data_IF_963916917870
#
_entry.id   IF_963916917870
#
_cell.length_a   1.000
_cell.length_b   1.000
_cell.length_c   1.000
_cell.angle_alpha   90.00
_cell.angle_beta   90.00
_cell.angle_gamma   90.00
#
_symmetry.space_group_name_H-M   'P 1'
#
loop_
_entity.id
_entity.type
_entity.pdbx_description
1 polymer ?
#
# COMPACT_ATOMS: atom_id res chain seq x y z
N UNK A 1 2.61 -3.86 23.35
CA UNK A 1 2.21 -3.10 22.27
C UNK A 1 2.68 -4.16 21.12
N UNK A 2 1.95 -4.11 19.61
CA UNK A 2 2.03 -4.36 18.57
C UNK A 2 3.81 -4.17 17.99
N UNK A 3 4.03 -3.18 18.18
CA UNK A 3 5.54 -2.42 17.30
C UNK A 3 6.40 -3.08 18.48
N UNK A 4 6.05 -3.73 19.87
CA UNK A 4 7.17 -4.15 20.40
C UNK A 4 7.28 -5.84 20.15
N UNK A 5 6.35 -6.45 19.71
CA UNK A 5 6.42 -7.86 18.98
C UNK A 5 7.57 -8.16 18.49
N UNK A 6 8.59 -7.32 17.67
CA UNK A 6 9.26 -7.36 16.97
C UNK A 6 10.88 -6.77 17.54
N UNK A 7 10.92 -6.48 18.63
CA UNK A 7 12.14 -6.12 19.37
C UNK A 7 12.08 -6.43 20.92
N UNK A 8 12.99 -7.72 19.93
CA UNK A 8 13.88 -9.08 20.62
C UNK A 8 15.30 -8.11 20.41
N UNK A 9 16.27 -8.84 21.40
CA UNK A 9 17.56 -8.60 21.56
C UNK A 9 18.79 -8.86 20.63
N UNK A 10 17.78 -10.04 19.98
CA UNK A 10 18.54 -11.12 18.82
C UNK A 10 18.26 -10.40 17.31
N UNK A 11 16.87 -9.41 17.34
CA UNK A 11 16.35 -8.72 15.79
C UNK A 11 17.40 -7.76 16.12
N UNK A 12 18.82 -7.54 15.89
CA UNK A 12 19.37 -6.46 15.89
C UNK A 12 18.97 -5.58 14.20
N UNK A 13 19.06 -4.17 14.30
CA UNK A 13 18.14 -3.69 13.20
C UNK A 13 19.08 -4.31 11.68
N UNK A 14 20.63 -4.73 11.76
CA UNK A 14 21.07 -5.06 10.35
C UNK A 14 20.56 -6.27 10.08
N UNK A 15 19.74 -7.02 10.55
CA UNK A 15 19.08 -8.22 9.83
C UNK A 15 17.92 -7.96 9.14
N UNK A 16 17.20 -6.35 9.92
CA UNK A 16 16.08 -5.99 8.85
C UNK A 16 16.95 -5.52 7.58
N UNK A 17 17.92 -5.03 7.62
CA UNK A 17 18.70 -4.76 6.16
C UNK A 17 18.73 -5.94 5.49
N UNK A 18 19.32 -7.06 6.43
CA UNK A 18 19.67 -8.32 4.90
C UNK A 18 18.43 -8.53 4.80
N UNK A 19 17.00 -8.61 5.38
CA UNK A 19 15.95 -9.31 5.35
C UNK A 19 14.98 -7.97 4.08
N UNK A 20 15.29 -6.76 3.99
CA UNK A 20 15.39 -6.34 3.37
C UNK A 20 15.52 -6.09 1.77
N UNK A 21 16.68 -7.16 2.14
CA UNK A 21 17.56 -7.31 0.83
C UNK A 21 16.74 -8.56 0.21
N UNK A 22 16.85 -9.47 1.14
CA UNK A 22 16.38 -10.59 0.55
C UNK A 22 14.28 -10.21 -0.46
N UNK A 23 13.77 -9.30 0.59
CA UNK A 23 12.66 -8.99 0.45
C UNK A 23 12.19 -8.55 -1.28
N UNK A 24 12.81 -7.82 -1.23
CA UNK A 24 13.78 -7.12 -2.87
C UNK A 24 14.47 -7.88 -3.82
N UNK A 25 15.02 -8.70 -3.38
CA UNK A 25 15.40 -9.92 -4.41
C UNK A 25 14.37 -10.64 -4.83
N UNK A 26 13.32 -11.16 -4.36
CA UNK A 26 11.84 -11.79 -4.14
C UNK A 26 11.09 -11.02 -5.26
N UNK A 27 11.07 -10.09 -5.00
CA UNK A 27 10.11 -9.04 -5.96
C UNK A 27 11.04 -8.77 -7.52
N UNK A 28 11.90 -8.73 -7.43
CA UNK A 28 12.87 -9.12 -8.80
C UNK A 28 12.16 -10.27 -9.41
N UNK A 29 12.61 -11.35 -8.42
CA UNK A 29 12.45 -12.95 -9.27
C UNK A 29 10.62 -12.37 -9.64
N UNK A 30 9.47 -12.17 -8.56
CA UNK A 30 8.31 -11.82 -9.54
C UNK A 30 7.96 -10.90 -10.51
N UNK A 31 9.02 -10.51 -10.77
CA UNK A 31 8.91 -9.29 -12.17
C UNK A 31 9.24 -10.23 -13.35
N UNK A 32 10.22 -11.59 -13.21
CA UNK A 32 10.49 -12.36 -14.48
C UNK A 32 9.37 -12.51 -15.40
N UNK A 33 8.12 -13.11 -15.21
CA UNK A 33 7.32 -13.31 -15.83
C UNK A 33 6.89 -11.82 -16.63
N UNK A 34 6.80 -11.09 -16.65
CA UNK A 34 6.84 -9.48 -17.11
C UNK A 34 7.99 -9.36 -17.71
N UNK A 35 9.33 -9.81 -17.73
CA UNK A 35 9.96 -9.57 -18.34
C UNK A 35 10.81 -10.62 -19.40
N UNK A 36 10.32 -12.04 -18.92
CA UNK A 36 9.82 -13.03 -20.49
C UNK A 36 9.16 -12.58 -21.34
N UNK A 37 7.82 -11.69 -20.95
CA UNK A 37 6.68 -11.27 -21.84
C UNK A 37 7.43 -9.85 -22.90
N UNK A 38 7.79 -9.29 -22.35
CA UNK A 38 8.57 -8.33 -22.84
C UNK A 38 9.71 -8.41 -23.89
N UNK A 39 10.56 -9.25 -23.55
CA UNK A 39 11.08 -10.16 -24.18
C UNK A 39 10.28 -10.74 -25.57
N UNK A 40 9.43 -11.79 -25.18
CA UNK A 40 8.73 -12.54 -26.11
C UNK A 40 8.13 -11.39 -27.52
N UNK A 41 7.36 -10.43 -27.07
CA UNK A 41 6.73 -9.62 -28.15
C UNK A 41 7.95 -8.41 -28.64
N UNK A 42 9.41 -8.50 -28.26
CA UNK A 42 10.82 -7.70 -28.89
C UNK A 42 11.40 -8.22 -29.68
N UNK A 43 11.40 -9.99 -29.27
CA UNK A 43 12.23 -10.62 -30.16
C UNK A 43 11.56 -11.04 -31.29
N UNK A 44 10.11 -11.78 -30.78
CA UNK A 44 9.59 -12.78 -31.89
C UNK A 44 7.92 -11.77 -32.78
N UNK A 45 7.91 -10.54 -32.31
CA UNK A 45 7.12 -9.64 -33.03
C UNK A 45 8.04 -8.35 -33.36
N UNK A 46 8.61 -7.93 -32.87
CA UNK A 46 9.61 -6.67 -33.22
C UNK A 46 8.98 -5.47 -32.63
N UNK A 47 8.43 -6.01 -31.73
CA UNK A 47 7.94 -4.58 -30.83
C UNK A 47 9.09 -3.94 -29.99
N UNK A 48 9.27 -2.46 -30.68
CA UNK A 48 10.57 -2.02 -29.57
C UNK A 48 10.45 -2.45 -28.48
N UNK A 49 11.86 -2.12 -27.65
CA UNK A 49 11.40 -2.65 -26.06
C UNK A 49 11.54 -1.24 -25.44
N UNK A 50 10.46 -1.07 -24.14
CA UNK A 50 10.42 -0.43 -23.74
C UNK A 50 11.29 0.71 -22.88
N UNK A 51 11.73 2.18 -23.60
CA UNK A 51 12.38 3.04 -22.98
C UNK A 51 12.18 3.22 -21.42
N UNK A 52 11.33 3.25 -21.02
CA UNK A 52 11.06 3.75 -19.54
C UNK A 52 9.84 3.59 -18.75
N UNK A 53 9.92 3.67 -17.91
CA UNK A 53 8.49 3.42 -16.78
C UNK A 53 7.28 3.49 -17.21
N UNK A 54 6.87 4.13 -17.91
CA UNK A 54 5.74 5.22 -18.62
C UNK A 54 4.92 4.08 -20.04
N UNK A 55 6.31 3.68 -20.21
CA UNK A 55 5.74 2.63 -21.85
C UNK A 55 6.27 1.37 -21.20
N UNK A 56 6.44 0.92 -19.90
CA UNK A 56 6.31 0.03 -19.13
C UNK A 56 5.06 -0.61 -19.41
N UNK A 57 4.04 0.55 -18.44
CA UNK A 57 3.70 0.31 -17.59
C UNK A 57 2.13 0.57 -18.68
N UNK A 58 2.58 1.07 -19.85
CA UNK A 58 1.26 0.61 -21.55
C UNK A 58 1.92 -0.60 -22.46
N UNK A 59 3.25 -1.28 -21.75
CA UNK A 59 3.50 -1.85 -23.18
C UNK A 59 2.22 -3.00 -23.53
N UNK A 60 1.51 -3.71 -22.62
CA UNK A 60 0.44 -5.02 -22.80
C UNK A 60 -0.77 -4.13 -22.83
N UNK A 61 -1.69 -5.16 -22.94
CA UNK A 61 -3.11 -4.46 -22.87
C UNK A 61 -3.53 -4.38 -21.09
N UNK A 62 -4.13 -2.87 -20.59
CA UNK A 62 -4.30 -3.01 -19.43
C UNK A 62 -4.56 -4.15 -18.37
N UNK A 63 -5.18 -5.12 -18.59
CA UNK A 63 -5.42 -6.14 -17.62
C UNK A 63 -4.45 -7.62 -17.65
N UNK A 64 -3.36 -7.53 -18.82
CA UNK A 64 -2.45 -8.27 -19.11
C UNK A 64 -1.12 -7.26 -18.32
N UNK A 65 -0.93 -5.98 -18.28
CA UNK A 65 0.09 -5.29 -17.45
C UNK A 65 -0.28 -5.52 -16.14
N UNK A 66 -1.28 -5.23 -15.69
CA UNK A 66 -1.81 -4.98 -14.10
C UNK A 66 -1.53 -6.40 -13.58
N UNK A 67 -2.03 -7.05 -14.15
CA UNK A 67 -1.89 -9.07 -13.77
C UNK A 67 -0.06 -9.15 -13.44
N UNK A 68 0.65 -8.65 -14.73
CA UNK A 68 1.72 -9.21 -14.61
C UNK A 68 2.91 -8.32 -13.67
N UNK A 69 2.43 -7.11 -13.45
CA UNK A 69 3.09 -6.34 -12.08
C UNK A 69 2.08 -6.71 -11.07
N UNK A 70 1.04 -6.77 -10.66
CA UNK A 70 0.70 -7.34 -9.10
C UNK A 70 1.24 -9.02 -8.99
N UNK A 71 1.65 -10.10 -9.84
CA UNK A 71 1.92 -11.26 -9.13
C UNK A 71 3.07 -10.89 -8.54
N UNK A 72 3.88 -10.26 -9.00
CA UNK A 72 5.55 -9.84 -8.52
C UNK A 72 5.23 -9.69 -6.68
N UNK A 73 4.01 -9.19 -5.91
CA UNK A 73 3.94 -8.56 -4.83
C UNK A 73 3.16 -10.69 -4.08
N UNK A 74 2.72 -11.10 -4.86
CA UNK A 74 2.67 -12.31 -4.48
C UNK A 74 4.25 -13.42 -4.13
N UNK A 75 5.17 -13.46 -4.84
CA UNK A 75 6.74 -13.74 -4.59
C UNK A 75 6.77 -13.00 -3.69
N UNK A 76 6.44 -11.53 -3.39
CA UNK A 76 7.22 -10.45 -2.25
C UNK A 76 6.89 -11.02 -1.06
N UNK A 77 5.07 -10.99 -1.01
CA UNK A 77 4.64 -11.89 0.05
C UNK A 77 5.68 -13.05 0.68
N UNK A 78 5.73 -14.26 -0.30
CA UNK A 78 6.74 -15.63 0.34
C UNK A 78 7.51 -14.87 0.64
N UNK A 79 8.49 -14.17 0.36
CA UNK A 79 9.90 -13.56 1.33
C UNK A 79 9.82 -12.65 2.18
N UNK A 80 8.73 -12.07 2.41
CA UNK A 80 8.51 -11.43 3.68
C UNK A 80 8.31 -12.75 4.41
N UNK A 81 7.03 -13.51 4.27
CA UNK A 81 6.96 -14.75 5.04
C UNK A 81 8.13 -15.32 6.01
N UNK A 82 9.44 -16.09 4.70
CA UNK A 82 10.36 -16.66 5.13
C UNK A 82 11.75 -15.27 5.67
N UNK A 83 11.58 -14.32 5.47
CA UNK A 83 12.37 -13.43 6.23
C UNK A 83 11.81 -13.52 7.61
N UNK A 84 10.58 -13.07 8.26
CA UNK A 84 9.64 -13.29 9.24
C UNK A 84 10.12 -14.93 10.00
N UNK A 85 9.33 -15.52 9.42
CA UNK A 85 9.91 -17.23 10.03
C UNK A 85 11.27 -17.33 10.04
N UNK A 86 11.90 -16.88 9.17
CA UNK A 86 13.82 -17.94 9.39
C UNK A 86 14.76 -16.64 10.45
N UNK A 87 13.99 -15.92 9.06
CA UNK A 87 16.03 -14.79 9.85
C UNK A 87 15.38 -14.15 11.36
N UNK A 88 14.12 -14.24 11.62
CA UNK A 88 13.18 -12.99 12.78
C UNK A 88 13.33 -13.86 14.14
N UNK A 89 12.66 -15.46 13.72
CA UNK A 89 11.89 -16.34 14.31
C UNK A 89 10.53 -16.03 15.27
N UNK A 90 10.06 -15.44 13.89
CA UNK A 90 8.58 -14.48 14.32
C UNK A 90 7.83 -15.13 13.74
N UNK A 91 6.40 -14.78 14.21
CA UNK A 91 5.37 -15.44 12.82
C UNK A 91 4.63 -14.18 12.26
N UNK A 92 4.26 -14.59 11.77
CA UNK A 92 3.10 -13.32 10.67
C UNK A 92 2.36 -13.08 11.63
N UNK A 93 1.56 -13.52 12.49
CA UNK A 93 0.87 -13.09 13.14
C UNK A 93 1.69 -11.71 14.32
N UNK A 94 2.82 -11.91 14.66
CA UNK A 94 3.69 -11.07 15.35
C UNK A 94 3.77 -9.73 14.80
N UNK A 95 3.50 -10.09 12.86
CA UNK A 95 3.86 -8.48 12.24
C UNK A 95 2.58 -8.19 12.29
N UNK A 96 1.36 -9.04 12.30
CA UNK A 96 0.30 -8.00 11.50
C UNK A 96 -0.58 -7.40 13.02
N UNK A 97 -0.59 -7.92 14.21
CA UNK A 97 -1.29 -7.62 15.12
C UNK A 97 -0.94 -8.40 16.77
N UNK A 98 -1.05 -7.39 18.04
CA UNK A 98 -1.12 -8.01 19.12
C UNK A 98 -1.79 -8.87 19.98
N UNK A 99 -2.86 -8.90 19.16
CA UNK A 99 -4.50 -9.58 19.25
C UNK A 99 -3.73 -10.92 19.20
N UNK A 100 -4.82 -11.83 20.00
CA UNK A 100 -4.50 -13.32 19.92
C UNK A 100 -4.75 -14.20 18.41
N UNK A 101 -5.69 -13.30 17.99
CA UNK A 101 -6.08 -13.71 16.61
C UNK A 101 -5.71 -12.07 15.70
N UNK A 102 -6.00 -12.30 13.85
CA UNK A 102 -6.12 -11.33 13.43
C UNK A 102 -7.99 -10.91 13.09
N UNK A 103 -8.06 -9.27 13.56
CA UNK A 103 -9.54 -9.55 13.50
C UNK A 103 -9.69 -8.53 12.32
N UNK A 104 -10.47 -9.82 11.36
CA UNK A 104 -11.33 -9.82 10.17
C UNK A 104 -12.51 -8.24 10.11
N UNK A 105 -12.84 -8.09 11.42
CA UNK A 105 -14.30 -7.52 11.36
C UNK A 105 -13.19 -5.61 11.12
N UNK A 106 -12.12 -5.91 11.43
CA UNK A 106 -11.64 -4.12 11.36
C UNK A 106 -11.54 -4.41 9.87
N UNK A 107 -11.03 -5.32 8.84
CA UNK A 107 -10.49 -4.91 7.58
C UNK A 107 -11.41 -4.73 6.96
N UNK A 108 -12.72 -5.69 7.06
CA UNK A 108 -13.87 -5.32 6.64
C UNK A 108 -14.71 -4.28 6.85
N UNK A 109 -14.64 -3.73 8.12
CA UNK A 109 -15.21 -2.14 8.49
C UNK A 109 -14.59 -1.12 8.05
N UNK A 110 -13.00 -1.00 8.24
CA UNK A 110 -11.92 0.17 7.24
C UNK A 110 -12.34 -0.03 6.16
N UNK A 111 -12.35 -1.30 4.88
CA UNK A 111 -12.66 -1.33 3.82
C UNK A 111 -13.72 -0.74 3.18
N UNK A 112 -14.81 -1.05 3.77
CA UNK A 112 -16.46 -1.05 3.66
C UNK A 112 -16.31 0.50 3.84
N UNK A 113 -16.05 1.36 5.11
CA UNK A 113 -15.87 2.98 5.21
C UNK A 113 -15.21 3.53 4.16
N UNK A 114 -14.42 3.14 3.86
CA UNK A 114 -13.03 3.92 2.94
C UNK A 114 -13.72 3.72 1.08
N UNK A 115 -14.48 2.41 0.74
CA UNK A 115 -15.48 2.05 -0.03
C UNK A 115 -16.04 2.84 -0.77
N UNK A 116 -17.15 3.16 0.70
CA UNK A 116 -18.30 3.86 0.41
C UNK A 116 -17.71 5.34 0.43
N UNK A 117 -16.88 6.08 1.11
CA UNK A 117 -16.67 7.37 1.16
C UNK A 117 -15.76 7.67 -0.48
N UNK A 118 -15.31 6.42 -1.09
CA UNK A 118 -14.77 6.70 -2.22
C UNK A 118 -15.60 6.46 -3.25
N UNK A 119 -16.13 5.93 -3.45
CA UNK A 119 -17.75 5.86 -4.34
C UNK A 119 -18.57 6.95 -4.34
N UNK A 120 -19.09 7.38 -3.44
CA UNK A 120 -19.55 8.43 -3.03
C UNK A 120 -19.02 10.06 -3.64
N UNK A 121 -18.01 9.65 -2.99
CA UNK A 121 -17.21 11.08 -3.61
C UNK A 121 -16.51 10.91 -5.11
N UNK A 122 -16.08 9.90 -5.98
CA UNK A 122 -16.50 10.14 -7.12
C UNK A 122 -17.53 10.18 -8.16
N UNK A 123 -18.87 9.14 -7.52
CA UNK A 123 -20.00 9.98 -8.11
C UNK A 123 -20.61 11.31 -8.06
N UNK A 124 -20.34 12.26 -6.51
CA UNK A 124 -20.33 13.35 -6.57
C UNK A 124 -19.63 14.07 -7.55
N UNK A 125 -18.46 14.16 -7.59
CA UNK A 125 -17.69 14.90 -8.43
C UNK A 125 -17.89 14.30 -10.14
N UNK A 126 -18.34 13.32 -10.54
CA UNK A 126 -18.44 13.04 -11.51
C UNK A 126 -20.03 14.02 -12.18
N UNK A 127 -20.94 14.14 -11.14
CA UNK A 127 -22.59 15.00 -11.20
C UNK A 127 -21.94 16.27 -11.40
N UNK A 128 -21.32 16.94 -10.54
CA UNK A 128 -21.10 18.03 -10.49
C UNK A 128 -19.77 18.46 -11.71
N UNK A 129 -19.28 17.41 -12.36
CA UNK A 129 -18.34 17.97 -13.80
C UNK A 129 -18.23 17.18 -14.66
N UNK A 130 -19.35 16.71 -14.97
CA UNK A 130 -19.69 15.58 -16.01
C UNK A 130 -19.06 15.74 -17.15
N UNK A 131 -17.93 17.17 -17.50
CA UNK A 131 -17.26 17.02 -19.06
C UNK A 131 -16.05 16.44 -18.51
N UNK A 132 -15.80 16.27 -17.42
CA UNK A 132 -14.31 15.94 -16.59
C UNK A 132 -13.99 14.01 -16.90
N UNK A 133 -15.40 13.57 -17.46
CA UNK A 133 -15.39 12.07 -16.86
C UNK A 133 -16.01 11.78 -18.65
N UNK A 134 -15.20 10.23 -18.90
CA UNK A 134 -16.24 9.59 -19.88
C UNK A 134 -16.52 7.98 -19.63
N UNK A 135 -17.20 7.98 -20.10
CA UNK A 135 -17.38 6.50 -19.78
C UNK A 135 -17.13 5.31 -20.38
N UNK A 136 -16.18 4.83 -19.94
CA UNK A 136 -14.98 3.76 -20.23
C UNK A 136 -15.45 2.18 -19.93
N UNK A 137 -16.65 2.07 -19.52
CA UNK A 137 -17.19 0.38 -19.25
C UNK A 137 -16.95 -0.06 -20.06
N UNK A 138 -16.28 -1.46 -20.37
CA UNK A 138 -16.13 -2.43 -21.40
C UNK A 138 -16.70 -3.74 -20.61
N UNK A 139 -17.92 -4.30 -20.73
CA UNK A 139 -18.35 -5.21 -19.70
C UNK A 139 -17.16 -6.56 -19.57
N UNK A 140 -17.14 -7.29 -20.51
CA UNK A 140 -15.61 -8.49 -20.41
C UNK A 140 -14.42 -7.63 -19.95
N UNK A 141 -13.64 -6.66 -20.35
CA UNK A 141 -12.77 -6.39 -19.76
C UNK A 141 -12.83 -5.94 -18.25
N UNK A 142 -13.66 -5.40 -18.10
CA UNK A 142 -13.93 -4.84 -16.83
C UNK A 142 -13.92 -5.95 -15.89
N UNK A 143 -14.79 -7.12 -16.04
CA UNK A 143 -14.42 -8.64 -15.99
C UNK A 143 -13.38 -8.83 -15.34
N UNK A 144 -12.70 -9.50 -15.81
CA UNK A 144 -11.51 -9.69 -15.74
C UNK A 144 -11.14 -9.39 -15.12
N UNK A 145 -10.93 -7.41 -15.57
CA UNK A 145 -10.27 -6.44 -14.09
C UNK A 145 -10.90 -6.78 -12.73
N UNK A 146 -12.17 -6.95 -12.77
CA UNK A 146 -12.72 -7.58 -11.10
C UNK A 146 -11.74 -8.24 -10.47
N UNK A 147 -12.04 -9.55 -11.17
CA UNK A 147 -10.88 -10.87 -11.15
C UNK A 147 -9.79 -10.75 -10.56
N UNK A 148 -9.13 -10.16 -11.52
CA UNK A 148 -7.76 -9.44 -11.27
C UNK A 148 -7.42 -8.54 -10.01
N UNK A 149 -8.20 -7.92 -10.06
CA UNK A 149 -8.01 -6.66 -8.64
C UNK A 149 -8.81 -7.28 -7.89
N UNK A 150 -9.68 -8.46 -7.54
CA UNK A 150 -10.22 -8.87 -6.07
C UNK A 150 -9.24 -9.84 -5.94
N UNK A 151 -8.41 -10.55 -6.03
CA UNK A 151 -7.48 -11.58 -5.62
C UNK A 151 -6.44 -10.97 -5.64
N UNK A 152 -5.56 -10.09 -6.63
CA UNK A 152 -3.86 -9.81 -6.57
C UNK A 152 -3.87 -8.20 -5.62
N UNK A 153 -4.72 -7.08 -5.86
CA UNK A 153 -4.85 -6.35 -5.02
C UNK A 153 -4.74 -5.79 -3.48
N UNK A 154 -5.68 -6.81 -3.03
CA UNK A 154 -5.30 -7.52 -1.93
C UNK A 154 -3.88 -7.72 -1.21
N UNK A 155 -3.65 -8.40 -1.97
CA UNK A 155 -2.49 -8.94 -1.92
C UNK A 155 -0.93 -8.38 -2.29
N UNK A 156 -1.19 -7.47 -3.03
CA UNK A 156 -0.04 -6.54 -2.94
C UNK A 156 -0.22 -5.10 -1.96
N UNK A 157 -1.53 -4.92 -2.00
CA UNK A 157 -1.62 -3.91 -0.93
C UNK A 157 -0.92 -4.59 0.53
N UNK A 158 -1.78 -5.18 0.80
CA UNK A 158 -1.04 -6.15 2.53
C UNK A 158 0.42 -6.20 1.79
N UNK A 159 0.93 -6.55 0.94
CA UNK A 159 2.23 -6.74 1.02
C UNK A 159 3.25 -5.27 1.48
N UNK A 160 2.82 -4.09 0.89
CA UNK A 160 3.11 -3.14 1.17
C UNK A 160 2.75 -2.64 2.84
N UNK A 161 1.74 -3.15 3.09
CA UNK A 161 1.37 -3.09 4.79
C UNK A 161 2.07 -3.91 5.50
N UNK A 162 2.67 -4.88 4.85
CA UNK A 162 3.36 -6.12 5.99
C UNK A 162 4.94 -5.49 5.65
N UNK A 163 6.07 -4.48 4.44
CA UNK A 163 6.92 -4.19 4.75
C UNK A 163 6.94 -3.24 5.21
N UNK A 164 6.07 -2.19 5.19
CA UNK A 164 5.62 -0.85 5.83
C UNK A 164 5.90 -0.59 7.24
N UNK A 165 4.81 -1.11 7.94
CA UNK A 165 4.08 -1.54 9.04
C UNK A 165 4.23 -2.60 10.14
N UNK A 166 4.60 -3.55 9.21
CA UNK A 166 5.19 -4.73 9.78
C UNK A 166 6.79 -4.91 10.18
N UNK A 167 7.26 -4.88 8.85
CA UNK A 167 8.89 -5.45 8.95
C UNK A 167 9.60 -4.17 9.34
N UNK A 168 9.73 -2.97 8.31
CA UNK A 168 10.95 -1.91 8.64
C UNK A 168 10.36 -1.46 9.77
N UNK A 169 8.78 -1.18 10.00
CA UNK A 169 8.55 -0.62 11.50
C UNK A 169 8.91 -0.80 12.99
N UNK A 170 8.84 -2.68 12.72
CA UNK A 170 9.67 -3.31 14.24
C UNK A 170 11.29 -3.05 13.74
N UNK A 171 11.89 -3.10 12.80
CA UNK A 171 13.27 -2.69 12.47
C UNK A 171 13.92 -1.46 12.64
N UNK A 172 13.14 -0.18 12.45
CA UNK A 172 13.24 1.19 13.04
C UNK A 172 13.20 1.24 14.43
N UNK A 173 12.12 0.39 15.08
CA UNK A 173 11.37 0.74 16.57
C UNK A 173 12.74 -0.22 17.40
N UNK A 174 13.46 -1.02 16.17
CA UNK A 174 14.53 -1.40 17.59
C UNK A 174 16.01 -0.83 17.04
N UNK A 175 16.05 -0.27 15.99
CA UNK A 175 17.23 1.04 16.21
C UNK A 175 16.66 2.10 17.40
N UNK A 176 15.84 2.83 17.36
CA UNK A 176 15.59 3.96 17.70
C UNK A 176 15.02 3.86 18.94
N UNK A 177 14.95 2.83 19.34
CA UNK A 177 14.00 2.60 21.17
C UNK A 177 12.84 3.34 21.31
N UNK A 178 11.99 3.86 20.20
CA UNK A 178 10.88 4.75 20.33
C UNK A 178 9.68 4.66 19.29
N UNK A 179 8.66 4.86 19.31
CA UNK A 179 7.69 4.59 18.40
C UNK A 179 7.17 5.99 17.07
N UNK A 180 7.84 7.13 17.73
CA UNK A 180 7.67 8.22 16.78
C UNK A 180 8.62 7.79 15.68
N UNK A 181 9.70 7.50 15.56
CA UNK A 181 10.68 7.44 14.71
C UNK A 181 10.34 6.11 13.46
N UNK A 182 10.15 4.84 13.56
CA UNK A 182 9.59 4.10 12.66
C UNK A 182 8.20 4.57 12.23
N UNK A 183 7.71 5.27 12.71
CA UNK A 183 6.17 6.19 12.41
C UNK A 183 6.73 6.94 11.28
N UNK A 184 7.41 8.28 11.28
CA UNK A 184 7.96 9.13 10.23
C UNK A 184 8.80 8.48 9.17
N UNK A 185 9.42 7.31 9.54
CA UNK A 185 10.63 6.84 8.83
C UNK A 185 10.10 5.98 7.94
N UNK A 186 8.84 5.27 8.38
CA UNK A 186 8.20 4.20 7.46
C UNK A 186 7.03 5.15 6.37
N UNK A 187 6.72 6.02 6.61
CA UNK A 187 5.86 6.78 6.16
C UNK A 187 7.02 8.17 5.02
N UNK A 188 7.61 8.49 5.22
CA UNK A 188 8.93 8.84 4.17
C UNK A 188 8.91 8.01 3.18
N UNK A 189 9.49 6.93 3.66
CA UNK A 189 9.73 5.73 2.63
C UNK A 189 8.87 5.55 1.80
N UNK A 190 7.69 5.11 2.14
CA UNK A 190 6.69 4.77 1.40
C UNK A 190 6.32 6.08 0.31
N UNK A 191 6.14 7.05 0.58
CA UNK A 191 6.47 8.37 -0.36
C UNK A 191 7.15 8.29 -1.33
N UNK A 192 8.46 8.17 -0.77
CA UNK A 192 9.90 7.99 -1.51
C UNK A 192 9.61 6.84 -3.16
N UNK A 193 8.72 5.87 -2.27
CA UNK A 193 8.43 4.77 -3.38
C UNK A 193 7.76 4.94 -4.60
N UNK A 194 7.05 5.94 -4.43
CA UNK A 194 6.49 6.51 -5.56
C UNK A 194 6.71 7.68 -6.41
N UNK A 195 8.29 8.08 -6.39
CA UNK A 195 9.49 8.76 -6.98
C UNK A 195 9.25 8.81 -8.22
N UNK A 196 8.61 7.62 -9.10
CA UNK A 196 8.95 7.08 -10.55
C UNK A 196 7.55 6.84 -10.53
N UNK A 197 6.60 7.62 -10.66
CA UNK A 197 4.98 7.51 -10.51
C UNK A 197 4.44 8.51 -11.87
N UNK A 198 4.11 8.32 -13.08
CA UNK A 198 3.82 9.28 -13.86
C UNK A 198 3.18 10.86 -13.05
N UNK A 199 2.23 10.54 -11.76
CA UNK A 199 1.42 11.58 -11.33
C UNK A 199 2.17 12.57 -10.98
N UNK A 200 3.57 11.89 -10.33
CA UNK A 200 4.72 12.55 -10.07
C UNK A 200 4.87 14.00 -11.32
N UNK A 201 5.39 13.31 -12.18
CA UNK A 201 5.82 14.47 -13.83
C UNK A 201 4.64 15.09 -13.80
N UNK A 202 3.48 15.07 -13.77
CA UNK A 202 2.51 15.70 -14.09
C UNK A 202 1.71 16.68 -13.02
N UNK A 203 2.07 16.49 -12.02
CA UNK A 203 1.40 16.97 -10.49
C UNK A 203 2.03 17.72 -9.65
N UNK A 204 3.70 17.25 -10.44
CA UNK A 204 4.72 18.24 -9.75
C UNK A 204 4.89 17.37 -8.17
N UNK A 205 5.51 17.75 -7.32
CA UNK A 205 6.22 17.60 -5.79
C UNK A 205 5.12 17.68 -5.08
N UNK A 206 4.41 18.35 -5.07
CA UNK A 206 2.71 19.05 -3.99
C UNK A 206 2.58 17.16 -3.74
N UNK A 207 2.62 15.61 -4.67
CA UNK A 207 1.78 14.76 -4.63
C UNK A 207 2.42 13.91 -3.48
N UNK A 208 3.78 14.51 -3.17
CA UNK A 208 4.27 13.51 -1.77
C UNK A 208 3.28 14.17 -0.59
N UNK A 209 3.01 15.34 -0.66
CA UNK A 209 1.76 15.09 0.80
C UNK A 209 1.13 14.57 0.68
N UNK A 210 0.00 13.82 -0.17
CA UNK A 210 -0.78 12.62 -0.24
C UNK A 210 0.09 11.29 0.30
N UNK A 211 0.80 11.30 -0.82
CA UNK A 211 1.70 10.21 -0.42
C UNK A 211 2.33 9.59 0.66
N UNK A 212 2.72 10.55 1.26
CA UNK A 212 3.43 10.39 2.84
C UNK A 212 2.43 10.66 4.11
N UNK A 213 1.29 11.68 3.71
CA UNK A 213 0.60 11.83 4.38
C UNK A 213 -0.39 10.27 4.84
N UNK A 214 -0.14 9.60 3.67
CA UNK A 214 -1.27 8.80 3.42
C UNK A 214 -0.35 7.11 4.03
N UNK A 215 0.75 7.25 4.15
CA UNK A 215 2.19 6.85 5.00
C UNK A 215 1.71 7.06 6.23
N UNK A 216 1.88 8.46 6.56
CA UNK A 216 1.53 8.35 8.02
C UNK A 216 0.09 8.14 8.62
N UNK A 217 -0.84 8.32 8.02
CA UNK A 217 -2.74 7.60 8.18
C UNK A 217 -1.97 6.33 8.58
N UNK A 218 -2.05 5.72 7.85
CA UNK A 218 -1.82 4.39 7.87
C UNK A 218 -1.03 3.71 8.95
N UNK A 219 0.14 4.43 9.27
CA UNK A 219 0.95 4.03 10.33
C UNK A 219 0.45 4.24 11.99
N UNK A 220 -0.35 5.31 11.74
CA UNK A 220 -1.17 5.60 12.56
C UNK A 220 -2.24 4.80 13.22
N UNK A 221 -2.67 4.56 12.46
CA UNK A 221 -4.11 3.37 12.45
C UNK A 221 -3.12 2.40 12.93
N UNK A 222 -2.22 1.46 12.57
CA UNK A 222 -1.79 0.44 12.87
C UNK A 222 -1.10 0.47 14.62
N UNK A 223 -0.07 2.01 14.94
CA UNK A 223 -0.10 1.94 16.13
C UNK A 223 -0.74 1.75 17.02
N UNK A 224 -2.04 3.01 17.08
CA UNK A 224 -3.21 3.17 17.63
C UNK A 224 -4.31 2.17 17.58
N UNK A 225 -4.15 1.27 17.00
CA UNK A 225 -4.95 0.24 17.12
C UNK A 225 -4.28 -1.37 17.38
N UNK A 226 -2.90 -1.34 17.49
CA UNK A 226 -2.20 -2.28 17.89
C UNK A 226 -2.48 -3.51 17.07
N UNK A 227 -2.26 -3.46 15.72
CA UNK A 227 -2.08 -4.21 14.74
C UNK A 227 -2.57 -3.28 13.09
N UNK A 228 -2.56 -3.87 12.72
CA UNK A 228 -2.40 -3.21 11.09
C UNK A 228 -4.06 -3.78 10.21
N UNK A 229 -4.86 -4.20 10.88
CA UNK A 229 -5.74 -4.84 10.20
C UNK A 229 -7.09 -3.35 9.28
N UNK A 230 -7.03 -2.27 10.46
CA UNK A 230 -7.58 -1.06 9.73
C UNK A 230 -6.92 -0.70 8.16
N UNK A 231 -5.38 -0.83 8.66
CA UNK A 231 -4.43 -0.09 7.37
C UNK A 231 -5.02 -1.02 5.80
N UNK A 232 -4.50 -2.70 6.48
CA UNK A 232 -4.94 -3.38 5.09
C UNK A 232 -6.70 -3.22 4.91
N UNK A 233 -7.34 -2.64 5.48
CA UNK A 233 -8.58 -2.76 5.18
C UNK A 233 -9.18 -1.16 3.83
N UNK A 234 -8.49 -0.50 4.55
CA UNK A 234 -8.36 0.97 4.00
C UNK A 234 -7.61 0.79 2.17
N UNK A 235 -6.54 0.28 2.52
CA UNK A 235 -5.64 0.66 1.61
C UNK A 235 -5.71 -0.52 0.66
N UNK A 236 -6.30 -1.80 0.89
CA UNK A 236 -7.53 -2.60 -0.01
C UNK A 236 -8.59 -1.87 -0.69
N UNK A 237 -8.97 -0.99 0.00
CA UNK A 237 -10.13 -0.28 -0.69
C UNK A 237 -9.76 0.69 -1.53
N UNK A 238 -8.77 1.58 -0.88
CA UNK A 238 -7.96 2.70 -1.67
C UNK A 238 -7.36 2.57 -3.38
N UNK A 239 -7.24 1.20 -3.10
CA UNK A 239 -6.66 0.79 -4.62
C UNK A 239 -7.17 0.27 -5.18
N UNK A 240 -8.51 -1.29 -4.64
CA UNK A 240 -9.21 -1.75 -5.55
C UNK A 240 -10.51 -1.20 -5.83
N UNK A 241 -10.88 -0.18 -5.04
CA UNK A 241 -11.94 0.87 -5.83
C UNK A 241 -11.40 1.73 -6.85
N UNK A 242 -10.76 2.40 -6.48
CA UNK A 242 -10.42 3.28 -7.57
C UNK A 242 -9.63 2.35 -8.68
N UNK A 243 -9.10 1.44 -8.62
CA UNK A 243 -9.00 0.70 -9.89
C UNK A 243 -10.12 0.58 -10.91
N UNK A 244 -11.32 0.21 -9.92
CA UNK A 244 -12.48 -0.33 -10.52
C UNK A 244 -13.49 1.06 -11.34
N UNK A 245 -13.24 2.00 -10.53
CA UNK A 245 -14.06 3.28 -10.41
C UNK A 245 -13.30 4.26 -11.79
N UNK A 246 -12.28 4.49 -11.41
CA UNK A 246 -11.58 5.60 -12.61
C UNK A 246 -10.10 5.35 -13.16
N UNK A 247 -9.65 5.57 -14.09
CA UNK A 247 -8.73 5.83 -14.76
C UNK A 247 -8.36 6.70 -15.03
N UNK A 248 -6.94 7.74 -15.39
CA UNK A 248 -6.67 8.16 -16.16
C UNK A 248 -5.66 7.79 -17.21
N UNK A 249 -5.64 8.63 -18.14
CA UNK A 249 -4.56 8.57 -18.84
C UNK A 249 -2.80 8.92 -18.52
N UNK A 250 -2.73 9.53 -17.15
CA UNK A 250 -1.23 9.92 -16.65
C UNK A 250 -1.43 9.57 -15.10
N UNK A 251 -2.24 8.08 -14.80
CA UNK A 251 -2.53 7.51 -13.83
C UNK A 251 -1.24 6.22 -14.36
N UNK A 252 -0.42 6.02 -13.26
CA UNK A 252 0.35 4.88 -13.00
C UNK A 252 -0.19 3.54 -13.51
N UNK A 253 -1.23 3.04 -12.86
CA UNK A 253 -1.99 2.09 -13.36
C UNK A 253 -2.99 2.52 -14.33
N UNK A 254 -3.08 2.29 -15.59
CA UNK A 254 -4.55 2.63 -16.40
C UNK A 254 -4.61 1.17 -16.29
N UNK A 255 -6.26 1.19 -16.46
CA UNK A 255 -7.43 0.11 -16.22
C UNK A 255 -8.68 -0.02 -17.11
N UNK A 256 -9.51 -1.03 -17.04
CA UNK A 256 -10.72 -1.26 -17.85
C UNK A 256 -11.69 -0.45 -16.98
N UNK A 257 -11.56 0.52 -16.41
CA UNK A 257 -12.50 0.84 -15.17
C UNK A 257 -14.00 1.16 -15.95
N UNK A 258 -14.88 1.59 -15.04
CA UNK A 258 -16.09 2.01 -15.25
C UNK A 258 -16.18 3.57 -15.99
N UNK A 259 -15.25 4.83 -15.48
CA UNK A 259 -15.22 6.17 -15.65
C UNK A 259 -13.90 6.25 -16.46
N UNK A 260 -13.40 6.98 -17.27
CA UNK A 260 -12.04 7.89 -17.44
C UNK A 260 -12.12 9.08 -17.11
N UNK A 261 -10.82 9.64 -16.34
CA UNK A 261 -11.18 11.03 -16.02
C UNK A 261 -9.95 11.67 -17.50
N UNK A 262 -10.61 12.78 -17.72
CA UNK A 262 -9.90 13.14 -18.87
C UNK A 262 -9.61 14.61 -18.80
N UNK A 263 -9.60 14.96 -17.29
CA UNK A 263 -9.51 15.92 -16.78
C UNK A 263 -7.56 16.70 -17.27
N UNK A 264 -7.43 18.03 -17.06
CA UNK A 264 -5.88 18.01 -17.65
C UNK A 264 -5.40 17.63 -15.59
N UNK A 265 -4.19 17.19 -15.49
CA UNK A 265 -3.48 16.69 -13.97
C UNK A 265 -2.96 17.82 -13.30
N UNK A 266 -3.89 18.23 -12.20
CA UNK A 266 -3.67 19.26 -11.17
C UNK A 266 -3.51 18.90 -10.26
N UNK A 267 -2.58 19.43 -9.70
CA UNK A 267 -2.38 18.93 -7.70
C UNK A 267 -2.94 20.43 -6.93
N UNK A 268 -4.26 20.27 -6.79
CA UNK A 268 -5.18 21.21 -6.13
C UNK A 268 -5.49 20.49 -4.51
N UNK A 269 -6.80 20.98 -4.13
CA UNK A 269 -7.77 20.66 -2.84
C UNK A 269 -7.44 19.12 -2.57
N UNK A 270 -7.86 18.04 -3.99
CA UNK A 270 -7.92 16.75 -3.82
C UNK A 270 -6.84 16.34 -3.27
N UNK A 271 -5.71 17.16 -3.60
CA UNK A 271 -4.05 16.05 -2.99
C UNK A 271 -4.27 16.63 -1.38
N UNK A 272 -4.46 18.14 -0.93
CA UNK A 272 -4.46 18.48 0.35
C UNK A 272 -5.54 17.73 1.06
N UNK A 273 -6.74 17.73 0.60
CA UNK A 273 -8.00 17.49 1.60
C UNK A 273 -7.93 16.44 2.48
N UNK A 274 -7.65 15.37 1.45
CA UNK A 274 -7.36 13.89 2.03
C UNK A 274 -6.61 14.01 3.51
N UNK A 275 -5.23 14.75 3.91
CA UNK A 275 -4.70 14.57 4.51
C UNK A 275 -4.83 15.50 5.68
N UNK A 276 -5.38 16.53 5.42
CA UNK A 276 -5.64 17.53 6.24
C UNK A 276 -7.08 17.66 6.64
N UNK A 277 -8.38 17.30 6.17
CA UNK A 277 -9.82 16.92 6.60
C UNK A 277 -10.23 15.32 6.76
N UNK A 278 -10.02 14.58 5.46
CA UNK A 278 -10.70 13.30 5.73
C UNK A 278 -9.91 12.19 6.71
N UNK A 279 -8.75 12.59 6.38
CA UNK A 279 -7.58 11.27 7.14
C UNK A 279 -8.01 11.69 8.79
N UNK A 280 -7.83 12.91 9.41
CA UNK A 280 -8.10 13.30 10.78
C UNK A 280 -9.42 13.14 11.26
N UNK A 281 -10.95 13.21 10.12
CA UNK A 281 -12.20 12.86 10.75
C UNK A 281 -11.86 10.99 10.81
N UNK A 282 -11.51 10.09 10.01
CA UNK A 282 -11.16 8.61 10.22
C UNK A 282 -10.28 8.11 10.94
N UNK A 283 -9.69 8.74 11.43
CA UNK A 283 -8.76 9.11 12.83
C UNK A 283 -9.77 9.12 13.84
N UNK A 284 -10.73 9.98 14.19
CA UNK A 284 -11.70 10.37 15.36
C UNK A 284 -12.72 9.06 14.77
N UNK A 285 -12.92 8.55 13.72
CA UNK A 285 -14.15 7.83 13.86
C UNK A 285 -13.46 6.19 14.06
N UNK A 286 -12.33 5.84 14.05
CA UNK A 286 -11.59 4.94 14.46
C UNK A 286 -11.10 4.77 16.03
N UNK A 287 -11.19 5.84 15.93
CA UNK A 287 -10.64 6.23 18.00
C UNK A 287 -11.76 5.98 18.69
N UNK A 288 -13.53 6.48 18.01
CA UNK A 288 -14.31 6.36 18.84
C UNK A 288 -14.89 5.04 18.59
N UNK A 289 -14.78 4.24 17.67
CA UNK A 289 -15.30 3.17 17.67
C UNK A 289 -14.42 2.15 18.46
N UNK A 290 -12.85 1.96 18.27
CA UNK A 290 -12.19 1.47 19.13
C UNK A 290 -11.55 1.69 20.08
N UNK A 291 -12.14 2.79 20.94
CA UNK A 291 -12.01 3.41 22.50
C UNK A 291 -10.47 3.53 22.40
N UNK A 292 -9.75 4.32 21.40
CA UNK A 292 -8.62 4.30 21.22
C UNK A 292 -7.77 5.93 22.52
N UNK A 293 -7.32 5.02 23.09
CA UNK A 293 -6.61 6.28 24.78
C UNK A 293 -4.82 5.99 24.25
N UNK A 294 -4.25 7.05 25.20
CA UNK A 294 -3.03 7.09 25.22
C UNK A 294 -2.38 7.13 24.16
N UNK A 295 -2.97 8.07 23.18
CA UNK A 295 -2.06 8.98 22.20
C UNK A 295 -0.76 8.97 22.08
N UNK A 296 0.03 9.76 23.34
CA UNK A 296 1.12 10.42 23.38
C UNK A 296 1.62 8.94 23.51
N UNK A 297 1.82 8.42 24.45
CA UNK A 297 1.93 6.99 24.52
C UNK A 297 2.52 5.65 22.76
N UNK A 298 1.46 5.81 22.68
CA UNK A 298 1.14 5.08 21.46
C UNK A 298 1.76 5.36 20.06
N UNK A 299 2.08 6.90 20.13
CA UNK A 299 3.04 7.40 19.47
C UNK A 299 4.16 7.97 19.11
N UNK A 300 4.97 8.37 20.26
CA UNK A 300 5.64 9.00 20.72
C UNK A 300 7.01 8.50 21.70
N UNK A 301 5.41 7.39 22.80
CA UNK A 301 6.32 6.36 24.13
C UNK A 301 7.80 5.85 23.37
N UNK A 302 8.64 5.41 24.27
CA UNK A 302 9.65 4.58 24.35
C UNK A 302 9.63 3.72 24.48
N UNK A 303 9.83 2.51 23.74
CA UNK A 303 10.07 0.97 24.05
C UNK A 303 11.51 0.52 24.26
N UNK A 304 10.92 -0.36 25.45
CA UNK A 304 11.62 -1.73 26.22
C UNK A 304 11.98 -3.03 25.41
N UNK A 305 13.59 -2.89 25.75
CA UNK A 305 13.47 -4.34 24.53
C UNK A 305 13.01 -5.36 25.52
N UNK A 306 12.85 -6.56 25.04
CA UNK A 306 11.90 -7.46 25.87
C UNK A 306 13.09 -8.36 25.47
N UNK A 307 13.94 -9.01 27.25
CA UNK A 307 14.93 -10.27 27.15
C UNK A 307 14.41 -10.90 27.38
N UNK A 308 14.96 -12.10 26.39
CA UNK A 308 14.48 -13.69 26.53
C UNK A 308 14.35 -14.19 28.12
N UNK A 309 13.27 -14.05 28.40
CA UNK A 309 13.22 -15.52 29.47
C UNK A 309 13.13 -16.64 28.69
N UNK A 310 14.31 -17.54 28.57
CA UNK A 310 14.65 -18.19 28.01
C UNK A 310 13.33 -19.62 28.83
N UNK A 311 12.53 -20.51 27.73
CA UNK A 311 11.49 -21.12 27.69
C UNK A 311 12.27 -22.06 27.24
#
# INVERSE_FOLDING_TARGET
>A
MFIEQGVHSENKFWKYLIGSVIIIATSFVGQVPLLLGIIYETVAKGVPYPAGNEELMHFFDPNLTLFLILISFVFTMVGIYFVVRYLHKQTMRSVTTSRPNIDWKRVFFSFSLWSAFTIISTLLFYYTNPGDFVLNFKPVPFAILVVIGVFLIPIQTSTEEYVFRGYLMQGFANLAKNKWFPLLMTSIIFGAMHLSNPEVSKMGNIIFVYYIGTGLFLGVLTLMDEGMELALGFHAANNLVSALLVTSDWSAFQTHSIFKDISEPKAGLDVILPVMVIYPILLYIFSKKYQWSDWKEKLTGKIQIQENNTI
#
